data_IF_652253516283
#
_entry.id   IF_652253516283
#
_cell.length_a   1.000
_cell.length_b   1.000
_cell.length_c   1.000
_cell.angle_alpha   90.00
_cell.angle_beta   90.00
_cell.angle_gamma   90.00
#
_symmetry.space_group_name_H-M   'P 1'
#
loop_
_entity.id
_entity.type
_entity.pdbx_description
1 polymer ?
#
# COMPACT_ATOMS: atom_id res chain seq x y z
N UNK A 1 -7.31 -8.61 24.78
CA UNK A 1 -7.71 -7.22 24.69
C UNK A 1 -6.61 -6.55 25.17
N UNK A 2 -5.61 -5.51 24.57
CA UNK A 2 -4.65 -4.21 25.04
C UNK A 2 -5.50 -3.19 25.37
N UNK A 3 -5.71 -2.56 26.79
CA UNK A 3 -5.88 -1.71 27.14
C UNK A 3 -4.99 -0.61 26.68
N UNK A 4 -5.15 0.17 25.86
CA UNK A 4 -3.88 1.27 25.91
C UNK A 4 -3.67 1.91 26.93
N UNK A 5 -2.02 2.79 27.07
CA UNK A 5 -2.12 3.18 27.85
C UNK A 5 -2.84 4.30 28.47
N UNK A 6 -3.34 4.87 29.22
CA UNK A 6 -4.12 5.93 29.87
C UNK A 6 -2.93 6.82 29.79
N UNK A 7 -3.53 8.21 29.07
CA UNK A 7 -2.77 9.38 29.25
C UNK A 7 -2.79 10.01 30.38
N UNK A 8 -1.57 9.98 31.28
CA UNK A 8 -1.74 10.62 32.87
C UNK A 8 -2.40 12.09 32.24
N UNK A 9 -2.95 12.66 33.43
CA UNK A 9 -3.69 13.36 33.25
C UNK A 9 -5.62 13.70 32.56
N UNK A 10 -5.82 12.71 32.51
CA UNK A 10 -7.40 12.87 32.65
C UNK A 10 -8.33 12.13 33.59
N UNK A 11 -9.29 12.48 33.84
CA UNK A 11 -10.01 12.16 34.71
C UNK A 11 -10.94 11.04 34.42
N UNK A 12 -10.62 9.36 34.91
CA UNK A 12 -11.19 8.27 35.09
C UNK A 12 -12.85 8.34 34.53
N UNK A 13 -13.98 9.37 35.05
CA UNK A 13 -15.34 9.58 34.42
C UNK A 13 -15.33 10.64 33.07
N UNK A 14 -14.05 10.80 32.96
CA UNK A 14 -14.19 11.73 31.52
C UNK A 14 -14.11 10.70 30.28
N UNK A 15 -12.96 9.61 30.93
CA UNK A 15 -12.80 8.59 29.79
C UNK A 15 -13.95 7.35 29.72
N UNK A 16 -14.38 7.45 30.97
CA UNK A 16 -15.72 6.16 30.91
C UNK A 16 -16.90 7.04 29.92
N UNK A 17 -16.72 8.20 30.15
CA UNK A 17 -18.17 9.15 29.07
C UNK A 17 -17.59 8.60 28.09
N UNK A 18 -16.62 9.15 27.55
CA UNK A 18 -16.09 8.86 26.21
C UNK A 18 -16.44 7.17 25.46
N UNK A 19 -16.27 6.45 26.33
CA UNK A 19 -16.39 4.71 25.81
C UNK A 19 -17.81 4.59 25.66
N UNK A 20 -18.80 5.14 26.96
CA UNK A 20 -19.89 4.96 26.58
C UNK A 20 -20.91 5.45 24.85
N UNK A 21 -20.22 6.54 24.90
CA UNK A 21 -20.73 7.82 23.65
C UNK A 21 -19.82 6.69 22.10
N UNK A 22 -18.68 6.12 22.60
CA UNK A 22 -18.26 5.43 21.63
C UNK A 22 -19.18 4.22 21.55
N UNK A 23 -19.30 3.51 22.30
CA UNK A 23 -20.17 2.14 21.86
C UNK A 23 -21.51 2.81 21.45
N UNK A 24 -22.47 3.67 21.87
CA UNK A 24 -23.30 4.70 21.16
C UNK A 24 -23.33 4.39 19.76
N UNK A 25 -22.25 5.05 19.48
CA UNK A 25 -21.86 5.43 18.00
C UNK A 25 -21.47 4.17 17.05
N UNK A 26 -20.87 3.12 17.92
CA UNK A 26 -20.98 1.36 17.33
C UNK A 26 -22.34 1.27 16.54
N UNK A 27 -23.27 1.47 18.20
CA UNK A 27 -24.14 0.35 18.00
C UNK A 27 -25.12 0.98 16.83
N UNK A 28 -25.22 2.52 17.07
CA UNK A 28 -26.30 3.47 15.50
C UNK A 28 -25.63 2.73 14.47
N UNK A 29 -24.03 3.04 14.40
CA UNK A 29 -23.58 3.14 12.97
C UNK A 29 -23.55 1.52 12.62
N UNK A 30 -23.65 0.41 13.33
CA UNK A 30 -23.95 -0.97 12.87
C UNK A 30 -25.49 -0.93 12.55
N UNK A 31 -26.24 -0.34 13.16
CA UNK A 31 -28.03 -0.51 12.25
C UNK A 31 -28.06 0.45 11.17
N UNK A 32 -27.44 1.49 11.13
CA UNK A 32 -27.32 2.10 9.63
C UNK A 32 -26.40 1.85 8.41
N UNK A 33 -25.93 0.36 8.67
CA UNK A 33 -24.76 0.25 8.07
C UNK A 33 -25.51 -1.15 7.12
N UNK A 34 -26.35 -1.47 7.11
CA UNK A 34 -26.84 -2.28 6.07
C UNK A 34 -27.46 -1.12 4.85
N UNK A 35 -28.24 -0.15 5.71
CA UNK A 35 -28.80 0.59 4.79
C UNK A 35 -27.78 1.65 3.87
N UNK A 36 -26.96 2.14 4.35
CA UNK A 36 -25.67 2.39 3.51
C UNK A 36 -24.80 1.91 3.16
N UNK A 37 -24.65 0.71 3.58
CA UNK A 37 -23.25 -0.24 2.89
C UNK A 37 -24.00 -1.62 2.84
N UNK A 38 -25.10 -2.13 2.95
CA UNK A 38 -25.90 -3.34 2.35
C UNK A 38 -25.63 -3.99 1.00
N UNK A 39 -25.66 -2.99 0.57
CA UNK A 39 -24.67 -3.16 -1.17
C UNK A 39 -23.74 -3.60 -1.56
N UNK A 40 -22.80 -3.82 -0.73
CA UNK A 40 -21.52 -4.37 -0.27
C UNK A 40 -21.55 -5.25 -0.28
N UNK A 41 -22.49 -5.95 0.65
CA UNK A 41 -23.03 -7.67 0.81
C UNK A 41 -23.07 -8.22 -0.48
N UNK A 42 -24.23 -7.67 -1.23
CA UNK A 42 -24.11 -8.07 -2.81
C UNK A 42 -23.34 -8.06 -3.63
N UNK A 43 -22.79 -7.16 -3.39
CA UNK A 43 -21.53 -7.12 -4.43
C UNK A 43 -20.42 -8.25 -4.34
N UNK A 44 -20.28 -8.38 -2.81
CA UNK A 44 -19.52 -8.88 -2.58
C UNK A 44 -19.82 -10.60 -2.79
N UNK A 45 -20.80 -11.24 -2.84
CA UNK A 45 -21.74 -12.30 -3.01
C UNK A 45 -21.22 -12.55 -4.37
N UNK A 46 -21.10 -11.67 -5.53
CA UNK A 46 -21.36 -11.52 -6.62
C UNK A 46 -19.98 -11.63 -7.08
N UNK A 47 -19.16 -11.18 -6.75
CA UNK A 47 -17.25 -11.46 -6.42
C UNK A 47 -16.90 -12.45 -6.14
N UNK A 48 -17.26 -13.30 -5.36
CA UNK A 48 -17.09 -14.38 -4.51
C UNK A 48 -17.85 -15.83 -4.95
N UNK A 49 -18.89 -15.25 -6.23
CA UNK A 49 -19.53 -16.55 -6.70
C UNK A 49 -20.13 -17.22 -5.97
N UNK A 50 -20.93 -16.84 -4.88
CA UNK A 50 -21.60 -16.87 -3.77
C UNK A 50 -23.15 -17.15 -4.38
N UNK A 51 -23.60 -16.84 -5.67
CA UNK A 51 -24.34 -17.41 -6.23
C UNK A 51 -24.74 -18.17 -6.39
N UNK A 52 -25.81 -18.83 -5.38
CA UNK A 52 -26.60 -20.14 -5.40
C UNK A 52 -27.35 -20.39 -6.67
N UNK A 53 -27.40 -19.00 -7.63
CA UNK A 53 -27.96 -19.60 -9.33
C UNK A 53 -26.72 -20.34 -10.02
N UNK A 54 -25.37 -20.09 -9.90
CA UNK A 54 -24.22 -20.66 -10.71
C UNK A 54 -24.01 -21.76 -9.95
N UNK A 55 -24.44 -22.48 -10.77
CA UNK A 55 -24.16 -24.35 -10.96
C UNK A 55 -22.76 -24.39 -10.30
N UNK A 56 -22.31 -25.05 -9.05
CA UNK A 56 -21.02 -24.96 -8.77
C UNK A 56 -20.23 -25.57 -10.07
N UNK A 57 -19.04 -24.58 -10.74
CA UNK A 57 -18.08 -24.91 -11.79
C UNK A 57 -18.31 -24.09 -12.38
N UNK A 58 -19.40 -23.33 -12.61
CA UNK A 58 -19.30 -22.23 -14.48
C UNK A 58 -18.36 -20.97 -13.98
N UNK A 59 -18.29 -20.67 -12.70
CA UNK A 59 -17.51 -19.53 -12.02
C UNK A 59 -15.58 -20.23 -12.49
N UNK A 60 -15.21 -21.34 -12.17
CA UNK A 60 -14.42 -21.83 -12.59
C UNK A 60 -13.64 -22.03 -13.65
N UNK A 61 -14.88 -22.30 -14.52
CA UNK A 61 -14.70 -22.48 -16.07
C UNK A 61 -14.52 -20.87 -16.78
N UNK A 62 -15.09 -19.92 -16.13
CA UNK A 62 -14.99 -18.15 -16.60
C UNK A 62 -13.65 -17.95 -16.54
N UNK A 63 -13.09 -18.38 -14.93
CA UNK A 63 -11.49 -17.99 -14.33
C UNK A 63 -10.51 -18.48 -15.44
N UNK A 64 -10.70 -19.67 -15.95
CA UNK A 64 -10.00 -20.36 -16.77
C UNK A 64 -10.17 -19.60 -18.21
N UNK A 65 -10.97 -19.49 -18.54
CA UNK A 65 -11.07 -18.69 -19.41
C UNK A 65 -10.88 -17.35 -19.82
N UNK A 66 -10.83 -16.26 -18.67
CA UNK A 66 -10.22 -15.41 -18.32
C UNK A 66 -8.49 -15.49 -18.48
N UNK A 67 -8.17 -16.21 -17.74
CA UNK A 67 -6.90 -16.84 -17.32
C UNK A 67 -5.75 -17.03 -19.40
N UNK A 68 -6.65 -17.68 -20.12
CA UNK A 68 -6.17 -18.25 -21.27
C UNK A 68 -6.27 -17.00 -21.83
N UNK A 69 -7.30 -16.40 -22.13
CA UNK A 69 -7.10 -15.04 -23.23
C UNK A 69 -6.39 -13.87 -22.18
N UNK A 70 -5.94 -13.57 -21.24
CA UNK A 70 -4.79 -12.91 -20.58
C UNK A 70 -3.10 -14.13 -20.99
N UNK A 71 -3.55 -14.84 -21.13
CA UNK A 71 -1.99 -15.31 -21.88
C UNK A 71 -1.66 -14.82 -22.77
N UNK A 72 -0.50 -14.04 -22.67
CA UNK A 72 0.39 -13.56 -24.07
C UNK A 72 1.12 -14.92 -25.15
N UNK A 73 0.85 -14.75 -26.02
CA UNK A 73 1.61 -15.16 -26.61
C UNK A 73 3.11 -15.86 -26.41
N UNK A 74 3.64 -16.64 -26.20
CA UNK A 74 5.28 -17.14 -26.12
C UNK A 74 5.80 -16.04 -26.63
N UNK A 75 6.98 -15.19 -26.21
CA UNK A 75 7.62 -14.41 -26.86
C UNK A 75 8.31 -14.98 -27.59
N UNK A 76 8.70 -14.86 -28.77
CA UNK A 76 9.28 -15.36 -30.26
C UNK A 76 10.66 -15.34 -30.01
N UNK A 77 11.82 -16.15 -30.27
CA UNK A 77 12.95 -16.00 -30.04
C UNK A 77 13.52 -14.97 -30.83
N UNK A 78 13.01 -14.29 -31.95
CA UNK A 78 14.13 -12.81 -32.39
C UNK A 78 13.66 -11.75 -31.68
N UNK A 79 12.14 -11.65 -30.62
CA UNK A 79 11.81 -10.84 -29.26
C UNK A 79 12.89 -10.97 -28.69
N UNK A 80 13.30 -12.33 -27.80
CA UNK A 80 13.80 -12.64 -27.05
C UNK A 80 15.40 -12.04 -26.81
N UNK A 81 15.72 -12.50 -28.16
CA UNK A 81 17.21 -11.85 -28.32
C UNK A 81 17.05 -10.49 -28.12
N UNK A 82 16.16 -9.57 -28.63
CA UNK A 82 16.20 -7.84 -28.52
C UNK A 82 15.66 -7.40 -27.19
N UNK A 83 15.04 -7.98 -26.48
CA UNK A 83 14.66 -7.83 -25.13
C UNK A 83 15.76 -8.47 -24.42
N UNK A 84 16.65 -9.31 -24.46
CA UNK A 84 18.27 -9.49 -23.54
C UNK A 84 18.61 -8.27 -23.41
N UNK A 85 18.30 -8.16 -21.64
CA UNK A 85 19.22 -7.17 -21.24
C UNK A 85 21.00 -7.99 -21.32
N UNK A 86 21.94 -7.49 -22.12
CA UNK A 86 23.24 -8.46 -21.88
C UNK A 86 23.40 -8.47 -20.37
N UNK A 87 24.53 -9.59 -20.07
CA UNK A 87 25.12 -10.08 -19.03
C UNK A 87 25.57 -8.74 -18.21
N UNK A 88 25.25 -8.44 -17.15
CA UNK A 88 25.87 -7.16 -16.38
C UNK A 88 27.39 -7.54 -16.16
N UNK A 89 28.07 -6.32 -16.85
CA UNK A 89 29.39 -6.20 -16.84
C UNK A 89 29.82 -5.94 -15.35
N UNK A 90 29.21 -5.63 -14.23
CA UNK A 90 29.69 -4.81 -13.30
C UNK A 90 29.79 -6.54 -11.88
N UNK A 91 31.38 -6.77 -11.76
CA UNK A 91 31.43 -7.10 -10.52
C UNK A 91 30.83 -7.15 -9.36
N UNK A 92 30.49 -8.29 -8.44
CA UNK A 92 29.65 -8.28 -7.39
C UNK A 92 30.62 -8.07 -6.52
N UNK A 93 30.08 -7.36 -5.32
CA UNK A 93 31.09 -6.75 -4.32
C UNK A 93 31.98 -7.99 -3.80
N UNK A 94 33.15 -7.75 -2.96
CA UNK A 94 33.79 -8.75 -2.09
C UNK A 94 33.30 -8.80 -0.42
N UNK A 95 33.07 -7.31 -0.12
CA UNK A 95 32.91 -7.20 0.85
C UNK A 95 31.18 -6.50 1.48
N UNK A 96 30.45 -7.36 2.34
CA UNK A 96 28.93 -7.35 2.62
C UNK A 96 28.78 -5.31 3.11
N UNK A 97 29.70 -4.57 3.53
CA UNK A 97 29.65 -3.00 3.61
C UNK A 97 29.62 -2.65 2.39
N UNK A 98 29.89 -3.39 1.50
CA UNK A 98 29.93 -2.64 -0.58
C UNK A 98 28.77 -2.94 -0.99
N UNK A 99 27.79 -4.24 -0.34
CA UNK A 99 26.60 -4.49 -0.76
C UNK A 99 25.72 -3.39 -1.07
N UNK A 100 25.54 -2.77 -0.13
CA UNK A 100 24.79 -1.53 0.34
C UNK A 100 24.90 0.12 -0.61
N UNK A 101 24.25 -0.74 -1.84
CA UNK A 101 24.05 0.47 -2.93
C UNK A 101 25.38 0.41 -3.79
N UNK A 102 26.00 -1.20 -4.24
CA UNK A 102 27.41 -0.81 -5.23
C UNK A 102 26.55 -0.73 -6.31
N UNK A 103 25.31 -1.05 -7.12
CA UNK A 103 24.95 -1.23 -8.25
C UNK A 103 24.48 0.92 -8.88
N UNK A 104 23.59 1.27 -7.49
CA UNK A 104 22.85 2.92 -7.60
C UNK A 104 24.17 3.65 -7.28
N UNK A 105 25.37 3.13 -6.93
CA UNK A 105 26.58 4.06 -6.86
C UNK A 105 27.55 4.28 -7.88
N UNK A 106 27.34 3.75 -9.40
CA UNK A 106 27.76 3.99 -10.28
C UNK A 106 26.58 4.83 -11.46
N UNK A 107 27.89 5.42 -12.30
CA UNK A 107 27.17 6.68 -12.50
C UNK A 107 26.27 6.41 -14.27
N UNK A 108 26.10 5.24 -14.47
CA UNK A 108 25.35 4.38 -15.29
C UNK A 108 24.03 3.93 -14.71
N UNK A 109 24.08 3.60 -13.09
CA UNK A 109 22.77 2.86 -12.69
C UNK A 109 22.46 4.13 -11.74
N UNK A 110 22.14 5.47 -12.15
CA UNK A 110 21.68 6.47 -11.58
C UNK A 110 19.93 6.80 -10.77
N UNK A 111 20.20 5.56 -9.99
CA UNK A 111 18.53 5.40 -9.63
C UNK A 111 18.06 6.38 -8.30
N UNK A 112 19.08 7.22 -8.33
CA UNK A 112 18.82 8.18 -7.33
C UNK A 112 18.20 9.51 -8.10
N UNK A 113 16.42 9.70 -8.26
CA UNK A 113 16.09 10.29 -9.73
C UNK A 113 16.10 11.97 -8.94
N UNK A 114 16.26 12.23 -7.91
CA UNK A 114 16.88 13.25 -7.28
C UNK A 114 18.52 13.62 -6.64
N UNK A 115 19.30 12.62 -7.38
CA UNK A 115 20.81 12.66 -6.75
C UNK A 115 21.37 13.33 -5.60
N UNK A 116 22.48 12.94 -5.41
CA UNK A 116 23.14 13.32 -4.07
C UNK A 116 22.82 14.20 -3.52
N UNK A 117 22.25 15.66 -3.92
CA UNK A 117 22.15 17.26 -3.37
C UNK A 117 20.47 17.23 -4.08
N UNK A 118 19.85 16.88 -3.40
CA UNK A 118 18.28 17.64 -3.40
C UNK A 118 18.58 18.95 -2.06
N UNK A 119 19.52 19.95 -2.28
CA UNK A 119 19.46 21.17 -1.98
C UNK A 119 18.35 21.56 -1.36
N UNK A 120 18.12 21.49 0.26
CA UNK A 120 17.06 22.16 1.07
C UNK A 120 16.68 23.45 0.50
N UNK A 121 15.68 23.62 -0.44
CA UNK A 121 15.01 24.97 -1.26
C UNK A 121 14.93 25.91 0.02
N UNK A 122 14.85 25.22 1.37
CA UNK A 122 14.63 26.28 2.53
C UNK A 122 14.00 25.26 3.36
N UNK A 123 14.43 25.57 4.84
CA UNK A 123 13.17 24.75 6.10
C UNK A 123 11.63 25.50 5.74
N UNK A 124 10.96 24.42 6.55
CA UNK A 124 9.66 24.80 6.32
C UNK A 124 8.95 26.20 7.13
N UNK A 125 9.94 26.63 8.14
CA UNK A 125 10.11 28.01 8.69
C UNK A 125 9.95 28.76 7.57
N UNK A 126 11.37 29.03 6.77
CA UNK A 126 11.62 29.61 5.55
C UNK A 126 10.91 29.67 4.56
N UNK A 127 9.96 28.81 4.23
CA UNK A 127 8.77 28.55 3.51
C UNK A 127 6.95 29.56 3.68
N UNK A 128 7.28 29.34 4.74
CA UNK A 128 6.12 29.84 5.72
C UNK A 128 6.43 31.62 6.43
N UNK A 129 7.27 31.96 5.71
CA UNK A 129 7.73 33.46 6.38
C UNK A 129 7.56 33.15 8.03
N UNK A 130 7.58 32.25 8.73
CA UNK A 130 6.98 32.94 10.13
C UNK A 130 7.97 32.65 10.77
N UNK A 131 8.15 33.86 11.65
CA UNK A 131 9.44 34.10 12.96
C UNK A 131 10.18 32.98 13.31
N UNK A 132 11.18 33.11 13.80
CA UNK A 132 12.05 31.62 14.22
C UNK A 132 11.67 31.68 15.63
N UNK A 133 10.59 32.54 16.18
CA UNK A 133 10.07 32.45 17.94
C UNK A 133 9.17 31.69 17.54
N UNK A 134 8.41 31.30 17.09
CA UNK A 134 7.33 30.19 16.62
C UNK A 134 7.46 28.73 17.30
N UNK A 135 8.88 28.62 17.27
CA UNK A 135 9.33 27.12 17.67
C UNK A 135 10.19 26.87 19.18
N UNK A 136 9.91 27.76 19.96
CA UNK A 136 10.52 28.07 21.01
C UNK A 136 8.81 27.76 22.48
#
# INVERSE_FOLDING_TARGET
MVFGKAKSGCNFVHQDQIWKDHIGHEHSAAKRWPENWGFLVGQYKILANEDESVINGTASVRVKERREALKLPPIDSSVASQLSVGKSIAKFPIKTSEEVGWRSSQRNCSLERYGRYSKLKSSFLGQMKWPPEAVD
#
